data_IF_083751953889
#
_entry.id   IF_083751953889
#
_cell.length_a   1.000
_cell.length_b   1.000
_cell.length_c   1.000
_cell.angle_alpha   90.00
_cell.angle_beta   90.00
_cell.angle_gamma   90.00
#
_symmetry.space_group_name_H-M   'P 1'
#
loop_
_entity.id
_entity.type
_entity.pdbx_description
1 polymer ?
#
# COMPACT_ATOMS: atom_id res chain seq x y z
N UNK A 1 -11.56 -1.52 -18.45
CA UNK A 1 -10.59 -1.94 -18.63
C UNK A 1 -9.54 -2.17 -18.00
N UNK A 2 -9.34 -1.17 -16.56
CA UNK A 2 -8.36 -1.38 -15.69
C UNK A 2 -8.38 -3.10 -15.25
N UNK A 3 -9.76 -3.14 -14.72
CA UNK A 3 -9.71 -5.18 -14.46
C UNK A 3 -8.81 -6.40 -15.29
N UNK A 4 -9.23 -5.97 -17.15
CA UNK A 4 -8.63 -6.46 -17.93
C UNK A 4 -7.30 -6.93 -18.02
N UNK A 5 -6.61 -5.24 -17.82
CA UNK A 5 -5.07 -5.46 -17.79
C UNK A 5 -4.48 -5.93 -16.49
N UNK A 6 -5.27 -6.06 -15.19
CA UNK A 6 -5.00 -6.29 -14.20
C UNK A 6 -4.86 -8.06 -14.36
N UNK A 7 -5.54 -8.58 -14.73
CA UNK A 7 -6.01 -10.03 -15.38
C UNK A 7 -5.09 -10.39 -16.37
N UNK A 8 -4.57 -9.80 -17.36
CA UNK A 8 -3.62 -10.26 -17.97
C UNK A 8 -2.16 -9.99 -17.86
N UNK A 9 -2.34 -9.11 -16.45
CA UNK A 9 -0.62 -8.92 -15.62
C UNK A 9 -0.63 -10.02 -15.15
N UNK A 10 -1.76 -10.27 -14.10
CA UNK A 10 -1.92 -11.75 -13.26
C UNK A 10 -1.51 -12.66 -13.73
N UNK A 11 -1.68 -13.10 -15.54
CA UNK A 11 -1.82 -14.56 -16.01
C UNK A 11 -0.33 -14.56 -16.39
N UNK A 12 0.45 -13.28 -16.59
CA UNK A 12 2.24 -13.50 -17.07
C UNK A 12 2.94 -13.82 -15.77
N UNK A 13 2.35 -14.05 -14.35
CA UNK A 13 2.84 -14.90 -13.59
C UNK A 13 2.27 -16.33 -13.17
N UNK A 14 2.18 -17.17 -14.11
CA UNK A 14 1.94 -18.12 -14.27
C UNK A 14 3.36 -18.95 -14.12
N UNK A 15 3.11 -20.39 -13.14
CA UNK A 15 4.15 -21.00 -12.86
C UNK A 15 4.28 -22.55 -13.60
N UNK A 16 4.32 -21.78 -14.94
CA UNK A 16 4.96 -22.50 -16.17
C UNK A 16 6.52 -22.87 -16.38
N UNK A 17 6.90 -23.36 -16.03
CA UNK A 17 8.75 -23.37 -16.08
C UNK A 17 9.13 -23.73 -17.47
N UNK A 18 7.91 -23.64 -18.61
CA UNK A 18 8.69 -23.32 -19.89
C UNK A 18 8.76 -22.15 -20.38
N UNK A 19 7.40 -21.71 -20.11
CA UNK A 19 7.53 -20.67 -20.38
C UNK A 19 8.06 -19.60 -19.98
N UNK A 20 8.54 -19.53 -18.56
CA UNK A 20 9.82 -18.72 -18.18
C UNK A 20 11.11 -19.54 -18.44
N UNK A 21 12.00 -20.42 -18.86
CA UNK A 21 12.62 -20.66 -19.44
C UNK A 21 12.84 -20.47 -20.80
N UNK A 22 11.78 -19.97 -21.82
CA UNK A 22 11.61 -19.49 -23.04
C UNK A 22 11.27 -18.07 -22.80
N UNK A 23 11.38 -16.98 -21.88
CA UNK A 23 11.02 -15.73 -21.57
C UNK A 23 10.23 -15.13 -21.72
N UNK A 24 8.98 -16.18 -22.43
CA UNK A 24 7.91 -15.75 -22.81
C UNK A 24 6.66 -15.10 -21.40
N UNK A 25 6.64 -15.11 -20.48
CA UNK A 25 5.93 -14.50 -19.41
C UNK A 25 6.85 -13.57 -18.99
N UNK A 26 7.98 -13.70 -19.33
CA UNK A 26 8.78 -11.74 -19.27
C UNK A 26 7.97 -10.72 -20.07
N UNK A 27 8.68 -10.86 -21.43
CA UNK A 27 7.95 -10.31 -22.44
C UNK A 27 6.43 -10.19 -22.65
N UNK A 28 5.52 -11.30 -21.84
CA UNK A 28 4.18 -11.21 -21.55
C UNK A 28 4.41 -9.99 -20.83
N UNK A 29 4.41 -9.93 -19.55
CA UNK A 29 5.14 -9.07 -18.14
C UNK A 29 5.17 -7.43 -18.90
N UNK A 30 6.25 -7.30 -19.92
CA UNK A 30 6.87 -6.36 -20.53
C UNK A 30 5.79 -5.81 -21.33
N UNK A 31 5.01 -6.11 -22.35
CA UNK A 31 4.00 -5.96 -23.33
C UNK A 31 2.53 -5.68 -22.35
N UNK A 32 2.15 -6.41 -21.17
CA UNK A 32 0.69 -6.06 -20.90
C UNK A 32 1.32 -4.40 -20.15
N UNK A 33 2.13 -4.67 -19.13
CA UNK A 33 2.74 -3.22 -18.47
C UNK A 33 2.84 -2.09 -19.77
N UNK A 34 3.47 -2.32 -20.55
CA UNK A 34 3.54 -1.14 -21.37
C UNK A 34 2.11 -0.72 -22.27
N UNK A 35 1.30 -1.65 -22.70
CA UNK A 35 -0.47 -1.64 -23.09
C UNK A 35 -0.74 -1.20 -22.38
N UNK A 36 -1.10 -1.85 -21.10
CA UNK A 36 -1.48 -0.77 -20.03
C UNK A 36 -1.47 0.71 -19.89
N UNK A 37 -0.19 1.23 -19.65
CA UNK A 37 0.32 2.35 -19.29
C UNK A 37 0.25 3.45 -20.90
N UNK A 38 -0.31 2.64 -21.77
CA UNK A 38 -0.57 3.76 -23.39
C UNK A 38 -1.79 4.11 -23.21
N UNK A 39 -2.81 2.74 -23.00
CA UNK A 39 -4.19 2.40 -23.17
C UNK A 39 -5.02 2.98 -21.80
N UNK A 40 -4.64 2.61 -21.21
CA UNK A 40 -5.60 3.24 -19.51
C UNK A 40 -5.41 4.86 -19.36
N UNK A 41 -4.51 5.71 -19.69
CA UNK A 41 -4.64 7.09 -19.67
C UNK A 41 -5.83 7.59 -20.23
N UNK A 42 -5.88 7.06 -21.81
CA UNK A 42 -7.26 7.49 -22.34
C UNK A 42 -8.45 6.99 -21.85
N UNK A 43 -8.40 5.68 -21.43
CA UNK A 43 -9.96 5.39 -20.92
C UNK A 43 -10.34 5.60 -19.45
N UNK A 44 -8.92 6.48 -18.91
CA UNK A 44 -9.55 6.90 -17.37
C UNK A 44 -9.99 8.37 -17.67
N UNK A 45 -9.02 9.11 -18.26
CA UNK A 45 -9.25 10.32 -18.61
C UNK A 45 -10.83 10.88 -19.02
N UNK A 46 -11.32 10.45 -19.60
CA UNK A 46 -12.66 10.35 -20.34
C UNK A 46 -13.79 10.22 -19.05
N UNK A 47 -13.59 9.93 -17.74
CA UNK A 47 -14.38 9.70 -16.49
C UNK A 47 -15.10 11.22 -16.19
N UNK A 48 -16.02 11.33 -15.88
CA UNK A 48 -16.55 12.91 -15.40
C UNK A 48 -17.51 12.84 -14.07
N UNK A 49 -17.90 11.67 -13.88
CA UNK A 49 -18.69 11.18 -12.54
C UNK A 49 -18.05 11.92 -11.26
N UNK A 50 -18.98 12.59 -10.32
CA UNK A 50 -18.10 12.76 -8.67
C UNK A 50 -17.97 11.06 -8.37
N UNK A 51 -16.96 10.79 -7.94
CA UNK A 51 -16.43 9.72 -6.90
C UNK A 51 -16.03 9.50 -5.95
N UNK A 52 -16.87 9.65 -5.06
CA UNK A 52 -16.65 9.59 -3.67
C UNK A 52 -18.37 9.16 -3.35
N UNK A 53 -18.79 8.36 -2.42
CA UNK A 53 -19.97 8.25 -1.56
C UNK A 53 -20.97 9.60 -1.68
N UNK A 54 -22.21 9.64 -1.72
CA UNK A 54 -22.76 10.19 -1.44
C UNK A 54 -24.24 9.89 -0.84
N UNK A 55 -24.01 10.50 0.58
CA UNK A 55 -25.22 8.91 1.56
C UNK A 55 -24.80 9.51 3.06
N UNK A 56 -25.20 8.35 3.67
CA UNK A 56 -24.41 8.49 5.23
C UNK A 56 -24.42 6.83 5.36
N UNK A 57 -23.60 6.58 6.30
CA UNK A 57 -23.19 5.32 6.16
C UNK A 57 -22.58 4.93 7.43
N UNK A 58 -22.80 3.73 8.18
CA UNK A 58 -22.43 3.61 9.62
C UNK A 58 -20.76 3.49 9.87
N UNK A 59 -20.23 3.16 8.79
CA UNK A 59 -18.39 3.24 9.18
C UNK A 59 -18.03 3.67 7.85
N UNK A 60 -16.98 4.63 7.86
CA UNK A 60 -16.58 5.48 6.90
C UNK A 60 -15.71 5.44 5.86
N UNK A 61 -15.25 5.12 4.59
CA UNK A 61 -14.14 4.75 4.18
C UNK A 61 -12.82 5.87 4.02
N UNK A 62 -11.87 6.42 4.18
CA UNK A 62 -10.90 7.08 4.17
C UNK A 62 -10.30 5.96 3.43
N UNK A 63 -9.81 6.64 2.31
CA UNK A 63 -8.28 6.36 1.35
C UNK A 63 -7.67 7.21 1.67
N UNK A 64 -6.16 6.91 1.57
CA UNK A 64 -5.47 7.96 2.40
C UNK A 64 -4.13 7.50 1.33
N UNK A 65 -3.47 8.33 0.63
CA UNK A 65 -1.76 8.11 0.07
C UNK A 65 -1.04 9.49 0.25
N UNK A 66 0.52 8.90 0.11
CA UNK A 66 1.30 10.16 -0.37
C UNK A 66 1.85 9.83 -1.30
N UNK A 67 2.31 11.05 -2.11
CA UNK A 67 3.22 11.00 -3.22
C UNK A 67 4.47 11.43 -2.93
N UNK A 68 5.41 11.76 -3.92
CA UNK A 68 6.86 12.91 -3.66
C UNK A 68 6.19 12.99 -5.73
N UNK A 69 7.53 14.56 -6.00
CA UNK A 69 8.12 15.41 -7.13
C UNK A 69 8.20 14.19 -8.14
N UNK A 70 8.69 12.87 -7.94
CA UNK A 70 8.81 12.20 -9.40
C UNK A 70 7.83 11.04 -10.34
N UNK A 71 6.73 11.23 -9.28
CA UNK A 71 5.37 10.46 -9.69
C UNK A 71 4.28 11.39 -9.41
N UNK A 72 4.42 12.47 -8.94
CA UNK A 72 3.44 13.37 -9.25
C UNK A 72 2.42 13.80 -10.57
N UNK A 73 3.38 13.32 -11.38
CA UNK A 73 2.66 13.79 -13.13
C UNK A 73 2.20 13.16 -13.39
N UNK A 74 2.22 11.49 -12.70
CA UNK A 74 1.24 10.08 -13.41
C UNK A 74 0.81 10.01 -11.91
N UNK A 75 0.44 10.56 -11.00
CA UNK A 75 -0.82 10.56 -9.99
C UNK A 75 -1.90 10.44 -10.05
N UNK A 76 -2.55 11.26 -11.21
CA UNK A 76 -3.93 11.41 -11.37
C UNK A 76 -4.40 10.20 -11.90
N UNK A 77 -3.58 9.04 -12.75
CA UNK A 77 -4.43 7.52 -13.17
C UNK A 77 -4.89 6.82 -11.67
N UNK A 78 -3.94 6.95 -10.36
CA UNK A 78 -3.97 6.29 -9.24
C UNK A 78 -5.04 6.56 -8.91
N UNK A 79 -5.35 8.13 -8.59
CA UNK A 79 -6.10 8.42 -8.00
C UNK A 79 -7.90 8.17 -8.70
N UNK A 80 -7.67 8.29 -10.12
CA UNK A 80 -8.88 7.93 -10.82
C UNK A 80 -9.24 6.60 -10.43
N UNK A 81 -8.37 5.79 -10.64
CA UNK A 81 -8.47 4.18 -10.29
C UNK A 81 -9.59 3.88 -9.00
N UNK A 82 -8.99 4.84 -8.48
CA UNK A 82 -9.61 4.62 -6.67
C UNK A 82 -10.85 5.88 -6.80
N UNK A 83 -10.75 7.01 -7.75
CA UNK A 83 -12.61 7.41 -7.73
C UNK A 83 -13.60 6.38 -8.36
N UNK A 84 -12.86 5.32 -8.93
CA UNK A 84 -13.80 4.70 -10.09
C UNK A 84 -13.95 3.29 -9.24
N UNK A 85 -13.50 2.96 -8.34
CA UNK A 85 -14.18 1.77 -7.26
C UNK A 85 -15.65 1.33 -7.50
N UNK A 86 -15.83 0.50 -7.49
CA UNK A 86 -17.49 0.01 -7.56
C UNK A 86 -18.40 0.05 -6.42
N UNK A 87 -17.03 0.03 -5.21
CA UNK A 87 -17.67 0.60 -3.80
C UNK A 87 -17.17 2.18 -3.69
N UNK A 88 -17.70 2.94 -3.46
CA UNK A 88 -16.83 4.75 -3.24
C UNK A 88 -16.31 4.70 -1.79
N UNK A 89 -15.57 5.18 -1.98
CA UNK A 89 -14.97 5.69 -0.31
C UNK A 89 -15.50 7.32 -0.38
N UNK A 90 -15.53 7.63 0.85
CA UNK A 90 -16.37 8.73 1.60
C UNK A 90 -15.27 10.11 1.48
N UNK A 91 -13.83 9.55 1.58
CA UNK A 91 -12.86 10.40 1.10
C UNK A 91 -11.87 10.04 0.85
N UNK A 92 -11.26 10.65 -0.35
CA UNK A 92 -9.37 9.81 -0.75
C UNK A 92 -8.64 11.24 -0.59
N UNK A 93 -7.55 10.97 -0.05
CA UNK A 93 -6.60 12.22 0.56
C UNK A 93 -5.33 11.65 0.37
N UNK A 94 -4.79 12.88 -0.72
CA UNK A 94 -3.55 12.68 -1.00
C UNK A 94 -2.11 13.89 0.09
N UNK A 95 -1.60 13.46 1.13
CA UNK A 95 -1.05 14.08 2.03
C UNK A 95 0.44 14.21 0.65
N UNK A 96 1.44 15.51 0.73
CA UNK A 96 2.02 16.29 0.38
C UNK A 96 3.26 16.76 1.16
N UNK A 97 4.35 16.72 0.92
CA UNK A 97 5.16 17.17 1.99
C UNK A 97 5.18 18.84 1.52
N UNK A 98 5.44 20.01 2.15
CA UNK A 98 5.92 21.15 1.68
C UNK A 98 7.06 21.10 1.44
N UNK A 99 8.22 20.80 2.08
CA UNK A 99 9.21 20.41 1.66
C UNK A 99 9.55 20.03 0.23
N UNK A 100 8.96 19.10 -0.49
CA UNK A 100 9.05 18.78 -2.28
C UNK A 100 8.13 19.30 -2.59
N UNK A 101 6.83 20.33 -2.22
CA UNK A 101 6.11 21.07 -2.56
C UNK A 101 6.10 22.46 -2.41
N UNK A 102 6.89 23.42 -2.15
CA UNK A 102 7.38 24.63 -1.90
C UNK A 102 6.26 25.29 -2.01
N UNK A 103 5.78 25.74 -3.49
CA UNK A 103 4.71 26.67 -4.34
C UNK A 103 3.31 25.61 -4.04
N UNK A 104 3.16 24.88 -3.12
CA UNK A 104 2.40 23.81 -3.00
C UNK A 104 1.39 23.68 -4.35
N UNK A 105 -0.05 24.04 -4.25
CA UNK A 105 -0.50 23.46 -5.77
C UNK A 105 0.04 23.89 -6.98
N UNK A 106 0.54 24.94 -6.92
CA UNK A 106 1.44 25.73 -8.28
C UNK A 106 2.55 24.64 -8.80
N UNK A 107 2.83 23.71 -7.96
CA UNK A 107 4.02 22.40 -8.01
C UNK A 107 3.08 21.13 -8.48
N UNK A 108 1.92 21.50 -8.86
CA UNK A 108 0.94 20.13 -8.92
C UNK A 108 0.63 20.73 -10.61
N UNK A 109 0.57 19.49 -11.35
CA UNK A 109 -0.11 19.53 -12.88
C UNK A 109 -1.47 19.38 -12.98
N UNK A 110 -2.31 19.99 -13.48
CA UNK A 110 -3.05 20.45 -13.73
C UNK A 110 -4.50 19.08 -14.08
N UNK A 111 -3.42 17.91 -14.21
CA UNK A 111 -4.12 16.71 -14.38
C UNK A 111 -4.79 15.85 -13.02
N UNK A 112 -3.85 16.49 -12.13
CA UNK A 112 -4.10 16.19 -10.34
C UNK A 112 -4.48 17.57 -9.91
N UNK A 113 -4.71 18.23 -9.78
CA UNK A 113 -5.84 19.37 -9.66
C UNK A 113 -7.01 19.41 -10.24
N UNK A 114 -7.56 18.80 -10.91
CA UNK A 114 -8.86 18.23 -11.82
C UNK A 114 -9.35 17.14 -11.38
N UNK A 115 -8.49 16.32 -10.32
CA UNK A 115 -9.35 14.88 -9.47
C UNK A 115 -9.87 15.98 -8.66
N UNK A 116 -9.66 17.19 -8.26
CA UNK A 116 -10.44 17.98 -6.63
C UNK A 116 -11.73 17.77 -6.88
N UNK A 117 -12.06 18.57 -8.09
CA UNK A 117 -14.01 18.24 -8.76
C UNK A 117 -14.26 16.93 -8.68
N UNK A 118 -13.48 15.96 -8.50
CA UNK A 118 -13.68 14.21 -8.79
C UNK A 118 -14.00 14.20 -7.12
N UNK A 119 -13.43 14.79 -5.92
CA UNK A 119 -13.62 14.21 -4.97
C UNK A 119 -12.03 14.20 -4.33
N UNK A 120 -11.15 14.49 -4.87
CA UNK A 120 -9.58 14.34 -4.09
C UNK A 120 -9.39 15.51 -3.22
N UNK A 121 -9.49 15.37 -2.39
CA UNK A 121 -8.86 16.16 -1.08
C UNK A 121 -6.92 16.36 -0.88
N UNK A 122 -6.87 17.11 -1.53
CA UNK A 122 -5.12 17.45 -1.41
C UNK A 122 -4.18 18.00 -0.46
N UNK A 123 -3.42 17.56 0.59
CA UNK A 123 -3.04 18.05 1.89
C UNK A 123 -1.62 18.41 1.64
N UNK A 124 -1.09 19.51 1.97
CA UNK A 124 0.26 20.05 1.92
C UNK A 124 0.77 20.24 3.87
N UNK A 125 1.35 19.11 4.07
CA UNK A 125 2.41 18.92 5.45
C UNK A 125 3.41 19.22 5.63
N UNK A 126 3.47 19.68 6.73
CA UNK A 126 5.38 19.94 7.34
C UNK A 126 5.85 18.67 7.27
N UNK A 127 7.53 19.34 7.15
CA UNK A 127 8.31 18.21 7.14
C UNK A 127 8.26 17.01 6.05
N UNK A 128 9.04 16.42 5.79
CA UNK A 128 9.00 14.98 4.88
C UNK A 128 9.07 13.43 5.86
N UNK A 129 8.35 13.10 6.26
CA UNK A 129 8.23 11.75 6.83
C UNK A 129 7.83 10.27 5.98
N UNK A 130 7.96 10.76 4.60
CA UNK A 130 8.19 9.95 3.19
C UNK A 130 6.50 8.92 3.00
N UNK A 131 6.96 7.77 3.20
CA UNK A 131 5.34 7.13 3.08
C UNK A 131 4.58 6.95 4.15
N UNK A 132 5.11 7.31 5.56
CA UNK A 132 4.61 7.38 6.54
C UNK A 132 3.76 8.05 6.52
N UNK A 133 3.43 9.21 5.72
CA UNK A 133 2.62 10.50 5.53
C UNK A 133 1.33 10.05 5.86
N UNK A 134 1.02 8.65 4.73
CA UNK A 134 -0.28 7.64 4.25
C UNK A 134 -0.94 7.65 5.34
N UNK A 135 -0.10 7.15 6.47
CA UNK A 135 -1.18 6.67 7.46
C UNK A 135 -0.96 7.61 8.67
N UNK A 136 -0.45 8.34 8.94
CA UNK A 136 -0.19 9.08 10.20
C UNK A 136 -0.72 10.09 10.64
N UNK A 137 -0.90 11.06 9.05
CA UNK A 137 -2.43 12.35 9.15
C UNK A 137 -3.81 11.64 9.45
N UNK A 138 -3.74 10.75 8.72
CA UNK A 138 -4.97 9.51 8.34
C UNK A 138 -5.57 9.60 9.55
N UNK A 139 -5.03 9.17 10.36
CA UNK A 139 -5.23 7.94 11.35
C UNK A 139 -5.63 9.10 12.47
N UNK A 140 -4.80 10.00 12.80
CA UNK A 140 -5.09 11.28 13.42
C UNK A 140 -6.14 12.12 13.39
N UNK A 141 -6.64 12.36 12.21
CA UNK A 141 -7.96 13.18 11.58
C UNK A 141 -8.75 12.24 11.53
N UNK A 142 -9.22 10.95 11.54
CA UNK A 142 -10.34 10.29 11.30
C UNK A 142 -9.81 8.51 12.37
N UNK A 143 -9.93 8.95 13.38
CA UNK A 143 -9.26 7.47 14.49
C UNK A 143 -10.66 6.90 14.91
N UNK A 144 -11.69 7.13 14.04
CA UNK A 144 -13.32 6.41 14.09
C UNK A 144 -13.66 5.96 12.55
N UNK A 145 -12.68 5.73 11.68
CA UNK A 145 -12.99 5.63 10.22
C UNK A 145 -12.53 4.57 9.89
N UNK A 146 -13.05 3.94 9.06
CA UNK A 146 -12.05 2.89 8.12
C UNK A 146 -10.68 3.52 7.11
N UNK A 147 -9.80 3.11 7.29
CA UNK A 147 -8.55 4.05 6.76
C UNK A 147 -7.90 2.83 5.92
N UNK A 148 -8.11 3.71 4.39
CA UNK A 148 -7.24 2.49 3.54
C UNK A 148 -6.19 3.05 3.24
N UNK A 149 -4.71 2.24 3.06
CA UNK A 149 -3.83 2.92 2.45
C UNK A 149 -3.52 2.61 1.35
N UNK A 150 -3.29 3.04 0.43
CA UNK A 150 -2.58 2.55 -1.27
C UNK A 150 -1.51 3.73 -1.28
N UNK A 151 -0.46 2.87 -2.29
CA UNK A 151 0.72 3.84 -3.10
C UNK A 151 0.30 4.24 -4.23
N UNK A 152 1.45 5.22 -4.73
CA UNK A 152 1.35 6.46 -5.95
C UNK A 152 1.69 5.69 -7.20
N UNK A 153 1.61 4.22 -7.44
CA UNK A 153 2.21 3.97 -8.19
C UNK A 153 1.37 2.76 -9.14
N UNK A 154 0.35 2.32 -8.44
CA UNK A 154 -0.35 1.38 -8.82
C UNK A 154 -2.40 1.19 -9.36
N UNK A 155 -2.44 0.20 -10.56
CA UNK A 155 -3.56 0.19 -11.54
C UNK A 155 -4.23 -0.46 -10.37
N UNK A 156 -5.10 0.05 -9.71
CA UNK A 156 -5.58 -0.77 -8.77
C UNK A 156 -7.36 -1.00 -9.48
N UNK A 157 -7.65 -2.44 -9.00
CA UNK A 157 -8.91 -2.99 -9.76
C UNK A 157 -10.27 -2.66 -9.01
N UNK A 158 -11.34 -2.23 -9.77
CA UNK A 158 -12.24 -1.72 -9.58
C UNK A 158 -13.00 -2.32 -8.26
N UNK A 159 -12.80 -3.25 -7.72
CA UNK A 159 -13.28 -3.95 -6.70
C UNK A 159 -12.24 -4.08 -5.76
N UNK A 160 -11.38 -3.28 -5.62
CA UNK A 160 -10.55 -3.48 -4.24
C UNK A 160 -11.04 -3.15 -3.09
N UNK A 161 -11.56 -1.79 -2.67
CA UNK A 161 -12.59 -1.65 -1.50
C UNK A 161 -13.35 -2.94 -1.49
N UNK A 162 -14.57 -2.51 -2.40
CA UNK A 162 -15.30 -3.92 -2.47
C UNK A 162 -14.93 -5.04 -1.17
N UNK A 163 -13.82 -5.53 -2.23
CA UNK A 163 -12.94 -6.94 -1.46
C UNK A 163 -12.62 -6.32 0.30
N UNK A 164 -12.25 -5.61 0.26
CA UNK A 164 -11.70 -5.19 1.48
C UNK A 164 -12.49 -4.84 2.53
N UNK A 165 -13.89 -3.98 2.27
CA UNK A 165 -15.29 -4.02 3.37
C UNK A 165 -15.82 -5.17 3.65
N UNK A 166 -15.95 -6.11 2.36
CA UNK A 166 -16.45 -7.72 2.32
C UNK A 166 -15.36 -8.46 3.48
N UNK A 167 -14.77 -8.30 3.50
CA UNK A 167 -13.50 -9.13 4.56
C UNK A 167 -13.73 -8.23 6.12
N UNK A 168 -13.68 -7.24 6.10
CA UNK A 168 -13.71 -6.12 7.20
C UNK A 168 -15.03 -7.22 8.00
N UNK A 169 -16.31 -6.79 6.98
CA UNK A 169 -17.66 -7.09 7.78
C UNK A 169 -17.29 -8.75 8.47
N UNK A 170 -16.54 -9.64 7.69
CA UNK A 170 -16.46 -10.87 8.56
C UNK A 170 -15.31 -10.62 9.30
N UNK A 171 -14.60 -10.27 9.28
CA UNK A 171 -13.42 -10.23 10.61
C UNK A 171 -12.93 -8.46 10.71
N UNK A 172 -14.16 -7.88 11.44
CA UNK A 172 -14.17 -6.23 11.69
C UNK A 172 -12.94 -5.81 12.94
N UNK A 173 -12.00 -7.13 13.19
CA UNK A 173 -11.35 -6.56 14.12
C UNK A 173 -9.64 -6.33 13.90
N UNK A 174 -9.69 -7.05 12.11
CA UNK A 174 -8.38 -7.41 11.85
C UNK A 174 -8.19 -6.75 10.86
N UNK A 175 -7.06 -6.83 10.48
CA UNK A 175 -6.08 -5.91 9.33
C UNK A 175 -5.99 -6.38 8.17
N UNK A 176 -6.66 -5.64 7.20
CA UNK A 176 -7.49 -6.42 5.73
C UNK A 176 -6.65 -6.25 4.61
N UNK A 177 -6.03 -7.02 3.47
CA UNK A 177 -4.64 -6.79 2.68
C UNK A 177 -4.79 -7.34 1.53
N UNK A 178 -4.45 -6.58 0.66
CA UNK A 178 -4.31 -7.51 -1.05
C UNK A 178 -3.02 -7.30 -1.16
N UNK A 179 -2.02 -7.14 -0.36
CA UNK A 179 -0.29 -7.22 -1.17
C UNK A 179 -0.05 -7.76 0.84
N UNK A 180 0.65 -9.12 0.50
CA UNK A 180 1.75 -9.37 1.34
C UNK A 180 2.91 -10.74 1.13
N UNK A 181 3.54 -10.21 2.05
CA UNK A 181 4.70 -11.44 2.34
C UNK A 181 4.88 -12.59 2.73
N UNK A 182 5.22 -14.14 2.69
CA UNK A 182 5.14 -14.97 3.70
C UNK A 182 6.62 -14.75 4.84
N UNK A 183 6.84 -14.61 5.86
CA UNK A 183 7.97 -14.24 6.45
C UNK A 183 8.27 -15.85 6.54
N UNK A 184 9.92 -16.21 5.97
CA UNK A 184 10.53 -16.90 6.30
C UNK A 184 11.24 -16.97 7.58
N UNK A 185 11.59 -17.97 8.48
CA UNK A 185 12.13 -18.88 9.16
C UNK A 185 13.03 -19.20 9.09
N UNK A 186 14.45 -19.61 10.35
CA UNK A 186 15.10 -20.26 10.25
C UNK A 186 15.12 -21.25 10.49
N UNK A 187 15.92 -22.76 11.23
CA UNK A 187 15.95 -23.40 12.54
C UNK A 187 15.84 -23.15 13.69
N UNK A 188 16.47 -22.20 13.74
CA UNK A 188 16.96 -21.13 15.09
C UNK A 188 15.49 -20.13 15.63
N UNK A 189 14.33 -20.27 14.69
CA UNK A 189 13.60 -19.63 15.11
C UNK A 189 13.61 -17.55 14.57
N UNK A 190 14.69 -17.64 13.81
CA UNK A 190 15.02 -16.42 13.43
C UNK A 190 14.23 -15.87 12.23
N UNK A 191 14.54 -14.96 11.51
CA UNK A 191 13.87 -14.22 10.32
C UNK A 191 14.93 -14.33 9.18
N UNK A 192 14.50 -15.05 7.83
CA UNK A 192 15.60 -15.08 7.30
C UNK A 192 15.72 -13.37 6.15
N UNK A 193 16.01 -13.40 5.72
CA UNK A 193 16.32 -11.88 4.71
C UNK A 193 14.85 -11.80 3.57
N UNK A 194 14.53 -10.71 3.95
CA UNK A 194 13.41 -10.13 3.10
C UNK A 194 13.33 -10.54 1.96
N UNK A 195 14.60 -10.96 1.02
CA UNK A 195 14.66 -11.01 -0.50
C UNK A 195 14.21 -12.62 -0.46
N UNK A 196 13.91 -13.43 0.75
CA UNK A 196 13.41 -15.02 0.68
C UNK A 196 12.11 -14.96 0.76
N UNK A 197 11.60 -13.66 0.90
CA UNK A 197 9.73 -13.97 1.59
C UNK A 197 8.94 -13.99 0.02
N UNK A 198 8.35 -14.94 0.12
CA UNK A 198 7.19 -15.23 -1.32
C UNK A 198 6.00 -14.23 -0.94
N UNK A 199 5.36 -13.97 -2.24
CA UNK A 199 4.01 -12.94 -2.12
C UNK A 199 2.88 -13.97 -2.12
N UNK A 200 2.19 -13.69 -1.32
CA UNK A 200 0.74 -14.50 -0.39
C UNK A 200 -0.28 -13.83 -1.56
N UNK A 201 -1.16 -14.30 -2.38
CA UNK A 201 -2.00 -14.40 -3.71
C UNK A 201 -3.03 -14.64 -3.07
N UNK A 202 -3.56 -15.76 -2.29
CA UNK A 202 -4.60 -16.99 -1.89
C UNK A 202 -4.68 -15.80 -0.54
N UNK A 203 -6.08 -16.36 0.27
CA UNK A 203 -6.69 -15.91 1.16
C UNK A 203 -5.71 -17.05 2.26
N UNK A 204 -5.21 -15.81 3.23
CA UNK A 204 -4.69 -16.60 4.22
C UNK A 204 -4.86 -15.61 5.26
N UNK A 205 -4.71 -16.00 6.61
CA UNK A 205 -5.65 -15.57 8.28
C UNK A 205 -3.80 -16.13 9.08
N UNK A 206 -3.96 -14.75 9.76
CA UNK A 206 -3.06 -15.01 10.78
C UNK A 206 -2.17 -13.85 11.21
N UNK A 207 -1.44 -13.57 12.34
CA UNK A 207 -0.67 -12.37 12.19
C UNK A 207 1.32 -12.65 12.45
N UNK A 208 1.49 -13.68 12.15
CA UNK A 208 2.79 -14.34 12.98
C UNK A 208 3.70 -14.37 11.46
N UNK A 209 2.89 -15.17 10.57
CA UNK A 209 3.91 -15.12 9.21
C UNK A 209 3.75 -14.03 7.81
N UNK A 210 2.60 -13.38 8.60
CA UNK A 210 2.15 -12.85 7.04
C UNK A 210 2.95 -11.10 7.79
N UNK A 211 3.27 -11.08 6.25
CA UNK A 211 4.38 -9.56 6.26
C UNK A 211 2.81 -8.61 5.19
N UNK A 212 2.28 -7.98 5.87
CA UNK A 212 1.80 -7.34 4.83
C UNK A 212 2.27 -5.87 4.35
N UNK A 213 1.64 -5.75 2.86
CA UNK A 213 2.17 -4.03 2.63
C UNK A 213 1.03 -3.23 2.69
N UNK A 214 1.24 -1.73 3.19
CA UNK A 214 0.55 -0.92 3.39
C UNK A 214 -0.24 -0.15 2.17
N UNK A 215 0.73 -0.07 1.07
CA UNK A 215 0.42 -0.13 0.25
C UNK A 215 -0.64 -0.32 -0.99
N UNK A 216 -0.38 -1.68 -0.93
CA UNK A 216 -1.21 -2.42 -2.17
C UNK A 216 -2.61 -2.36 -2.29
N UNK A 217 -3.05 -1.43 -1.11
CA UNK A 217 -4.66 -1.63 -0.42
C UNK A 217 -4.76 -2.48 0.47
N UNK A 218 -4.85 -1.73 1.96
CA UNK A 218 -5.01 -2.28 2.95
C UNK A 218 -5.78 -1.64 4.01
N UNK A 219 -6.49 -2.10 4.43
CA UNK A 219 -7.62 -1.58 5.19
C UNK A 219 -7.54 -1.79 6.62
N UNK A 220 -7.41 -0.79 7.93
CA UNK A 220 -7.27 -1.07 8.89
C UNK A 220 -8.72 -0.71 9.78
N UNK A 221 -9.06 -1.36 10.35
CA UNK A 221 -10.61 -1.00 11.43
C UNK A 221 -10.10 -0.33 12.80
N UNK A 222 -10.48 0.86 12.69
CA UNK A 222 -10.29 2.38 13.62
C UNK A 222 -8.63 2.09 14.40
N UNK A 223 -8.00 2.67 14.26
CA UNK A 223 -6.79 3.07 14.83
C UNK A 223 -6.98 3.34 16.09
N UNK A 224 -6.94 2.16 16.82
CA UNK A 224 -7.05 2.28 18.42
C UNK A 224 -7.38 0.75 19.13
N UNK A 225 -7.61 -0.22 18.21
CA UNK A 225 -8.28 -1.71 18.24
C UNK A 225 -6.95 -2.52 17.55
N UNK A 226 -6.22 -2.02 16.33
CA UNK A 226 -5.89 -2.63 15.47
C UNK A 226 -4.67 -2.94 16.04
N UNK A 227 -4.01 -1.36 16.43
CA UNK A 227 -2.75 -1.02 15.94
C UNK A 227 -2.07 -0.71 17.78
N UNK A 228 -0.86 -1.17 18.09
CA UNK A 228 -0.02 -0.99 19.27
C UNK A 228 -0.21 0.53 19.49
N UNK A 229 0.01 0.98 20.87
CA UNK A 229 0.01 2.71 21.16
C UNK A 229 1.03 3.57 20.58
N UNK A 230 2.37 3.07 20.43
CA UNK A 230 3.15 3.68 19.62
C UNK A 230 3.37 4.19 17.75
N UNK A 231 2.01 3.48 17.43
CA UNK A 231 1.95 3.44 16.00
C UNK A 231 2.03 5.17 15.39
N UNK A 232 1.60 6.41 16.49
CA UNK A 232 1.58 7.67 16.38
C UNK A 232 3.06 8.47 16.44
N UNK A 233 3.96 7.57 16.97
CA UNK A 233 5.06 8.22 17.62
C UNK A 233 5.80 7.67 16.18
N UNK A 234 5.65 8.81 15.42
CA UNK A 234 6.16 9.51 14.00
C UNK A 234 7.63 9.54 14.31
N UNK A 235 8.32 10.23 15.48
CA UNK A 235 10.20 10.32 15.61
C UNK A 235 10.44 8.91 15.98
N UNK A 236 9.75 7.78 16.90
CA UNK A 236 10.25 6.39 16.68
C UNK A 236 10.53 5.89 15.38
N UNK A 237 9.00 6.07 14.84
CA UNK A 237 8.86 5.69 13.31
C UNK A 237 9.90 5.58 12.42
N UNK A 238 10.19 7.52 12.41
CA UNK A 238 11.57 7.98 11.21
C UNK A 238 12.97 7.25 11.59
N UNK A 239 13.05 7.08 13.34
CA UNK A 239 13.92 6.73 13.67
C UNK A 239 14.09 4.86 13.43
N UNK A 240 13.38 4.04 13.66
CA UNK A 240 13.40 2.63 13.31
C UNK A 240 13.61 2.08 11.61
N UNK A 241 12.39 3.13 11.11
CA UNK A 241 11.67 2.74 9.99
C UNK A 241 11.76 4.08 9.15
N UNK A 242 12.84 4.20 8.63
CA UNK A 242 12.67 5.80 7.86
C UNK A 242 12.39 5.40 6.31
N UNK A 243 12.80 4.28 5.81
CA UNK A 243 12.02 4.41 4.39
C UNK A 243 10.67 3.07 4.27
N UNK A 244 10.60 2.60 5.90
CA UNK A 244 9.80 1.08 5.68
C UNK A 244 8.45 1.70 6.16
N UNK A 245 7.63 1.68 6.02
CA UNK A 245 5.99 2.14 6.53
C UNK A 245 5.39 0.51 6.97
N UNK A 246 5.66 -0.35 5.93
CA UNK A 246 5.75 -1.17 5.81
C UNK A 246 5.82 -2.20 7.18
N UNK A 247 7.02 -1.84 7.52
CA UNK A 247 7.54 -2.70 8.37
C UNK A 247 7.22 -1.75 9.65
N UNK A 248 7.12 -0.66 10.01
CA UNK A 248 6.47 -0.27 10.93
C UNK A 248 5.40 -0.57 11.53
N UNK A 249 4.21 -0.59 10.52
CA UNK A 249 2.76 -0.61 10.56
C UNK A 249 2.85 -2.29 11.24
N UNK A 250 3.43 -3.63 10.89
CA UNK A 250 3.52 -4.77 10.96
C UNK A 250 3.85 -4.81 12.15
N UNK A 251 5.00 -3.97 12.72
CA UNK A 251 5.61 -4.25 14.28
C UNK A 251 4.18 -4.08 15.07
N UNK A 252 3.82 -3.00 15.24
CA UNK A 252 2.28 -2.23 15.67
C UNK A 252 1.39 -3.54 15.89
N UNK A 253 0.76 -3.61 14.77
CA UNK A 253 -0.02 -5.13 14.82
C UNK A 253 0.38 -6.39 15.48
N UNK A 254 1.63 -6.45 15.22
CA UNK A 254 2.11 -7.87 16.04
C UNK A 254 2.33 -7.36 17.63
N UNK A 255 2.62 -6.50 18.06
CA UNK A 255 2.68 -5.88 19.43
C UNK A 255 0.96 -5.45 20.24
N UNK A 256 0.27 -5.40 19.18
CA UNK A 256 -1.33 -5.26 19.48
C UNK A 256 -2.07 -6.67 19.22
N UNK A 257 -1.47 -7.82 19.17
CA UNK A 257 -1.83 -9.16 18.84
C UNK A 257 -2.86 -9.25 17.85
N UNK A 258 -3.05 -8.49 16.44
CA UNK A 258 -4.53 -8.02 15.63
C UNK A 258 -3.97 -8.80 14.59
N UNK A 259 -4.95 -10.18 14.57
CA UNK A 259 -4.68 -10.64 12.86
C UNK A 259 -4.50 -9.73 11.88
N UNK A 260 -4.08 -10.32 10.96
CA UNK A 260 -3.91 -10.03 9.24
C UNK A 260 -4.52 -11.04 8.44
N UNK A 261 -5.64 -9.98 7.72
CA UNK A 261 -5.77 -11.14 6.68
C UNK A 261 -5.84 -10.59 5.21
N UNK A 262 -5.16 -11.58 4.74
CA UNK A 262 -4.62 -11.29 3.33
C UNK A 262 -5.67 -12.34 2.52
N UNK A 263 -6.65 -10.92 1.29
CA UNK A 263 -7.32 -11.42 0.50
C UNK A 263 -6.88 -12.13 -1.08
N UNK A 264 -7.70 -12.93 -1.10
CA UNK A 264 -7.56 -13.57 -2.43
C UNK A 264 -7.04 -12.23 -3.85
N UNK A 265 -5.92 -12.02 -4.80
CA UNK A 265 -5.92 -11.17 -4.96
C UNK A 265 -5.75 -11.78 -6.66
N UNK A 266 -4.80 -10.93 -7.08
CA UNK A 266 -4.18 -11.12 -8.95
C UNK A 266 -2.31 -11.30 -8.11
N UNK A 267 -1.87 -12.24 -8.46
CA UNK A 267 -0.39 -12.40 -8.74
C UNK A 267 0.06 -11.18 -8.71
N UNK A 268 0.18 -10.29 -9.63
CA UNK A 268 1.04 -9.42 -9.75
C UNK A 268 0.37 -8.02 -9.52
N UNK A 269 0.90 -6.95 -9.33
CA UNK A 269 0.55 -5.93 -8.99
C UNK A 269 0.96 -4.73 -10.24
N UNK A 270 0.07 -4.22 -11.45
CA UNK A 270 0.09 -3.70 -12.62
C UNK A 270 0.93 -2.12 -11.80
N UNK A 271 1.68 -1.97 -12.44
CA UNK A 271 2.68 -0.56 -11.71
C UNK A 271 1.77 1.00 -13.27
N UNK A 272 2.10 1.99 -12.39
CA UNK A 272 1.72 3.32 -13.47
C UNK A 272 3.20 2.89 -13.86
N UNK A 273 3.59 3.17 -14.66
CA UNK A 273 5.22 3.75 -15.60
C UNK A 273 5.64 4.88 -14.65
N UNK A 274 6.51 5.28 -14.27
CA UNK A 274 7.03 6.96 -14.37
C UNK A 274 8.39 6.79 -15.08
N UNK A 275 8.72 7.57 -15.28
CA UNK A 275 9.90 7.73 -16.46
C UNK A 275 11.00 7.98 -15.60
N UNK A 276 11.25 8.51 -14.72
CA UNK A 276 12.32 9.07 -13.65
C UNK A 276 12.00 8.41 -12.30
N UNK A 277 11.31 7.01 -12.37
CA UNK A 277 11.40 6.27 -11.00
C UNK A 277 12.54 5.63 -10.98
N UNK A 278 13.00 6.21 -9.86
CA UNK A 278 14.63 5.66 -9.42
C UNK A 278 13.41 4.49 -7.87
N UNK A 279 13.82 3.40 -8.64
CA UNK A 279 12.96 2.56 -7.65
C UNK A 279 13.53 2.63 -6.10
N UNK A 280 12.89 2.79 -5.73
CA UNK A 280 12.86 3.02 -4.00
C UNK A 280 13.33 1.05 -3.88
N UNK A 281 12.48 0.20 -4.13
CA UNK A 281 13.03 -0.93 -3.71
C UNK A 281 14.91 -1.00 -4.12
N UNK A 282 15.25 -0.70 -5.52
CA UNK A 282 16.34 -1.31 -5.60
C UNK A 282 17.70 -0.68 -4.83
N UNK A 283 17.05 0.80 -3.77
CA UNK A 283 18.01 0.97 -3.45
C UNK A 283 17.98 0.19 -1.63
N UNK A 284 16.19 -0.65 -1.26
CA UNK A 284 16.42 -1.12 -0.72
C UNK A 284 16.80 -2.50 -0.69
N UNK A 285 17.23 -3.29 -1.56
CA UNK A 285 17.41 -4.54 -1.95
C UNK A 285 18.77 -4.85 -2.73
N UNK A 286 20.12 -3.68 -2.47
CA UNK A 286 21.67 -3.73 -3.08
C UNK A 286 22.31 -4.14 -2.05
N UNK A 287 23.79 -4.24 -1.53
CA UNK A 287 24.65 -4.66 -1.28
C UNK A 287 24.48 -4.44 0.46
N UNK A 288 23.68 -3.63 0.90
CA UNK A 288 22.80 -3.57 2.30
C UNK A 288 21.58 -3.68 2.43
N UNK A 289 20.69 -4.97 2.83
CA UNK A 289 19.37 -5.39 2.45
C UNK A 289 18.68 -4.26 3.24
N UNK A 290 18.25 -2.82 3.60
CA UNK A 290 17.89 -1.76 4.45
C UNK A 290 16.79 -2.24 4.95
N UNK A 291 16.06 -2.84 4.49
CA UNK A 291 14.98 -3.59 4.67
C UNK A 291 15.42 -4.65 5.61
N UNK A 292 15.89 -5.57 6.11
CA UNK A 292 16.48 -6.51 7.07
C UNK A 292 16.98 -5.78 8.00
N UNK A 293 18.51 -4.51 7.55
CA UNK A 293 18.53 -3.66 8.67
C UNK A 293 17.55 -3.39 9.89
N UNK A 294 16.56 -2.53 9.29
CA UNK A 294 15.49 -1.53 9.83
C UNK A 294 14.95 -2.40 10.51
N UNK A 295 14.35 -4.00 9.81
CA UNK A 295 13.43 -5.00 10.76
C UNK A 295 14.89 -5.28 11.76
N UNK A 296 15.41 -5.54 11.97
CA UNK A 296 16.79 -5.81 13.16
C UNK A 296 16.64 -5.08 14.09
N UNK A 297 16.73 -3.46 13.84
CA UNK A 297 16.83 -2.86 14.83
C UNK A 297 15.53 -2.39 15.45
N UNK A 298 14.42 -2.55 14.83
CA UNK A 298 12.89 -2.59 15.71
C UNK A 298 13.06 -3.67 16.28
N UNK A 299 13.02 -4.78 15.95
CA UNK A 299 13.35 -5.69 16.88
C UNK A 299 13.57 -5.84 18.39
N UNK A 300 15.31 -5.18 18.09
CA UNK A 300 16.41 -5.13 19.45
C UNK A 300 15.65 -3.85 19.95
N UNK A 301 15.35 -2.83 19.37
CA UNK A 301 14.54 -2.02 20.23
C UNK A 301 13.13 -2.73 21.10
N UNK A 302 12.43 -2.75 20.51
CA UNK A 302 11.62 -3.32 21.48
C UNK A 302 11.67 -4.90 22.99
N UNK A 303 12.87 -5.53 22.05
CA UNK A 303 13.29 -6.85 22.74
C UNK A 303 14.24 -5.90 24.31
N UNK A 304 14.48 -4.98 23.91
CA UNK A 304 15.12 -4.20 25.38
C UNK A 304 14.14 -3.28 26.15
N UNK A 305 12.86 -3.07 25.69
CA UNK A 305 11.67 -2.79 26.14
C UNK A 305 10.77 -3.61 26.76
N UNK A 306 11.43 -5.29 26.99
CA UNK A 306 10.58 -6.76 27.04
C UNK A 306 9.44 -6.81 26.66
N UNK A 307 9.69 -6.61 24.62
CA UNK A 307 7.93 -6.90 24.03
C UNK A 307 9.44 -7.21 22.94
N UNK A 308 8.63 -8.60 22.00
CA UNK A 308 8.87 -8.78 20.93
C UNK A 308 7.75 -9.34 19.92
N UNK A 309 8.18 -8.41 19.33
CA UNK A 309 6.86 -8.04 17.87
C UNK A 309 6.95 -9.46 16.74
N UNK A 310 8.40 -9.63 16.91
CA UNK A 310 8.35 -10.90 15.41
C UNK A 310 8.37 -12.78 16.79
N UNK A 311 7.76 -12.77 17.59
CA UNK A 311 8.20 -13.87 18.48
C UNK A 311 7.19 -15.09 17.56
N UNK A 312 7.71 -15.84 17.10
CA UNK A 312 6.62 -17.08 16.79
C UNK A 312 5.79 -17.74 18.12
N UNK A 313 4.94 -18.04 18.26
CA UNK A 313 4.03 -18.83 19.43
C UNK A 313 4.18 -20.50 18.86
N UNK A 314 4.91 -21.00 20.01
CA UNK A 314 4.60 -22.49 19.72
C UNK A 314 3.37 -23.06 19.99
#
# INVERSE_FOLDING_TARGET
>A
MVNLFNRLYSISFNDSYLLDKLKINSLLRYAVRVLANRILPYCLSNRKHYGLFIGERTEKIVVSLTSFPNRISKLWMVIETILSQSIKPDKVILYLSKVQFPRLEEDLPDSLLNMKARGLDIRFVEGDIRSHKKYYYVMQAYPDDLIITVDDDIFYPTTMIQTLVQYHELYPKSVICRYAKSIVWDSNMTIKSSLKWSRIYKTKFGGQDIFLGTGGGTLFPMPGTSLYRDTLNIALACDLCPLEDDLWLNTMIRLQNTEIVVVKNYKGILPVLNTRDVMLYSSNGGENNLTDSQLRNTILYYERNGLNPFKQFN
#
